data_IF_528058424624
#
_entry.id   IF_528058424624
#
_cell.length_a   1.000
_cell.length_b   1.000
_cell.length_c   1.000
_cell.angle_alpha   90.00
_cell.angle_beta   90.00
_cell.angle_gamma   90.00
#
_symmetry.space_group_name_H-M   'P 1'
#
loop_
_entity.id
_entity.type
_entity.pdbx_description
1 polymer ?
#
# COMPACT_ATOMS: atom_id res chain seq x y z
N UNK A 1 -21.11 24.10 19.77
CA UNK A 1 -20.73 23.59 18.17
C UNK A 1 -21.04 22.02 18.13
N UNK A 2 -21.23 21.26 17.52
CA UNK A 2 -21.28 20.33 16.68
C UNK A 2 -20.39 19.88 15.83
N UNK A 3 -19.19 19.09 16.55
CA UNK A 3 -17.60 18.51 15.72
C UNK A 3 -18.22 18.27 14.19
N UNK A 4 -18.42 19.05 13.00
CA UNK A 4 -18.04 18.08 11.69
C UNK A 4 -17.63 17.29 11.51
N UNK A 5 -18.77 15.74 11.27
CA UNK A 5 -17.96 14.34 11.32
C UNK A 5 -16.67 14.52 10.95
N UNK A 6 -15.65 14.01 11.04
CA UNK A 6 -14.53 13.79 10.76
C UNK A 6 -14.59 13.16 8.92
N UNK A 7 -14.09 14.29 7.98
CA UNK A 7 -13.81 13.97 7.24
C UNK A 7 -13.28 12.28 6.53
N UNK A 8 -13.92 11.35 6.01
CA UNK A 8 -13.34 9.77 5.82
C UNK A 8 -12.01 10.31 5.30
N UNK A 9 -10.72 9.61 5.40
CA UNK A 9 -9.44 9.89 4.65
C UNK A 9 -9.02 8.13 4.46
N UNK A 10 -8.93 7.99 3.44
CA UNK A 10 -8.18 6.64 2.96
C UNK A 10 -7.16 6.73 2.67
N UNK A 11 -6.44 5.74 2.82
CA UNK A 11 -4.73 5.82 2.43
C UNK A 11 -4.78 4.74 2.02
N UNK A 12 -3.86 4.05 0.86
CA UNK A 12 -3.72 2.51 0.31
C UNK A 12 -2.28 2.57 -0.01
N UNK A 13 -1.62 1.52 0.64
CA UNK A 13 -0.21 1.07 0.56
C UNK A 13 -0.17 -0.35 -0.04
N UNK A 14 1.21 -0.31 -0.84
CA UNK A 14 1.68 -1.89 -1.16
C UNK A 14 2.24 -2.27 0.06
N UNK A 15 2.58 -3.40 0.06
CA UNK A 15 3.24 -3.95 1.26
C UNK A 15 5.24 -4.12 1.13
N UNK A 16 5.24 -4.89 -0.05
CA UNK A 16 6.28 -5.50 -0.19
C UNK A 16 7.47 -4.27 -1.38
N UNK A 17 8.53 -3.87 -0.91
CA UNK A 17 9.14 -2.53 -1.31
C UNK A 17 8.63 -1.01 -0.64
N UNK A 18 7.50 -0.96 0.21
CA UNK A 18 6.54 0.27 0.96
C UNK A 18 6.80 -0.15 2.16
N UNK A 19 6.21 -0.83 2.81
CA UNK A 19 6.28 -1.31 4.44
C UNK A 19 7.33 -2.01 4.45
N UNK A 20 7.58 -3.19 3.95
CA UNK A 20 8.49 -3.97 4.29
C UNK A 20 9.67 -4.24 3.27
N UNK A 21 10.69 -4.62 3.40
CA UNK A 21 11.81 -5.34 2.45
C UNK A 21 11.26 -5.96 1.50
N UNK A 22 11.50 -5.76 -0.19
CA UNK A 22 10.75 -6.48 -0.96
C UNK A 22 12.27 -8.00 -1.22
N UNK A 23 12.39 -8.76 -2.02
CA UNK A 23 12.61 -10.14 -2.35
C UNK A 23 12.27 -10.39 -3.80
N UNK A 24 13.67 -10.42 -4.32
CA UNK A 24 13.49 -11.53 -5.26
C UNK A 24 12.58 -12.89 -5.38
N UNK A 25 13.69 -13.12 -4.14
CA UNK A 25 12.77 -14.83 -3.83
C UNK A 25 11.70 -14.75 -3.76
N UNK A 26 10.93 -13.88 -2.87
CA UNK A 26 9.64 -13.25 -2.47
C UNK A 26 10.05 -13.27 -0.91
N UNK A 27 9.29 -13.05 0.04
CA UNK A 27 8.90 -13.05 1.49
C UNK A 27 8.38 -13.89 1.90
N UNK A 28 8.63 -15.48 2.10
CA UNK A 28 7.93 -16.81 2.63
C UNK A 28 7.71 -16.81 3.95
N UNK A 29 7.89 -15.56 4.99
CA UNK A 29 7.60 -16.05 6.44
C UNK A 29 7.66 -14.68 7.22
N UNK A 30 7.16 -15.12 8.44
CA UNK A 30 7.13 -13.88 9.19
C UNK A 30 8.54 -13.98 9.98
N UNK A 31 9.19 -14.43 9.19
CA UNK A 31 10.93 -14.24 10.07
C UNK A 31 11.50 -13.65 8.53
N UNK A 32 11.29 -13.97 7.47
CA UNK A 32 12.06 -12.84 6.21
C UNK A 32 11.14 -11.65 6.30
N UNK A 33 10.13 -11.80 6.79
CA UNK A 33 9.05 -10.42 6.52
C UNK A 33 9.85 -9.01 7.75
N UNK A 34 10.83 -8.00 7.11
CA UNK A 34 11.62 -7.34 7.73
C UNK A 34 10.60 -5.80 7.27
N UNK A 35 10.55 -4.76 8.34
CA UNK A 35 9.61 -3.57 7.77
C UNK A 35 10.73 -2.89 7.61
N UNK A 36 10.65 -1.79 6.25
CA UNK A 36 11.76 -1.24 5.82
C UNK A 36 11.86 0.24 7.12
N UNK A 37 13.15 0.57 7.27
CA UNK A 37 12.84 1.64 8.15
C UNK A 37 11.99 3.19 7.90
N UNK A 38 11.82 3.25 9.27
CA UNK A 38 10.73 4.70 9.16
C UNK A 38 8.87 3.78 9.08
N UNK A 39 8.87 2.67 7.88
CA UNK A 39 7.29 2.32 7.68
C UNK A 39 6.33 2.50 8.33
N UNK A 40 6.88 1.72 9.79
CA UNK A 40 5.49 1.66 10.64
C UNK A 40 5.57 2.54 11.51
N UNK A 41 6.42 3.86 11.67
CA UNK A 41 6.41 5.09 12.53
C UNK A 41 5.35 6.17 11.41
N UNK A 42 5.46 6.01 10.12
CA UNK A 42 4.67 6.10 8.97
C UNK A 42 3.09 5.89 9.17
N UNK A 43 2.83 4.69 9.17
CA UNK A 43 1.78 4.05 9.46
C UNK A 43 1.16 4.83 11.01
N UNK A 44 1.71 4.64 11.95
CA UNK A 44 1.31 4.82 12.96
C UNK A 44 1.11 6.79 12.92
N UNK A 45 1.90 7.22 11.98
CA UNK A 45 1.53 9.22 12.03
C UNK A 45 0.28 9.32 11.19
N UNK A 46 0.45 8.55 10.32
CA UNK A 46 -1.10 8.52 8.99
C UNK A 46 -2.20 8.13 9.93
N UNK A 47 -2.13 6.38 10.98
CA UNK A 47 -3.46 6.79 11.53
C UNK A 47 -3.74 8.01 12.85
N UNK A 48 -2.72 8.65 13.07
CA UNK A 48 -2.89 9.50 14.31
C UNK A 48 -3.54 10.76 13.26
N UNK A 49 -2.93 11.28 12.01
CA UNK A 49 -3.42 12.41 11.74
C UNK A 49 -5.13 11.83 11.32
N UNK A 50 -5.67 10.90 11.04
CA UNK A 50 -6.81 10.54 10.85
C UNK A 50 -6.93 9.64 9.82
N UNK A 51 -6.09 9.12 9.04
CA UNK A 51 -6.25 8.11 8.33
C UNK A 51 -6.61 6.94 8.42
N UNK A 52 -7.59 6.13 7.38
CA UNK A 52 -7.92 4.71 7.44
C UNK A 52 -6.53 4.25 6.29
N UNK A 53 -5.85 3.92 7.48
CA UNK A 53 -4.46 2.50 6.55
C UNK A 53 -5.23 1.46 6.13
N UNK A 54 -5.05 1.15 4.61
CA UNK A 54 -5.45 0.03 4.09
C UNK A 54 -4.27 -0.81 3.49
N UNK A 55 -3.93 -2.00 3.09
CA UNK A 55 -2.58 -2.15 2.52
C UNK A 55 -3.48 -3.10 0.99
N UNK A 56 -3.12 -3.21 0.29
CA UNK A 56 -3.25 -3.73 -1.49
C UNK A 56 -2.05 -4.41 -1.86
N UNK A 57 -1.91 -5.40 -1.67
CA UNK A 57 -0.87 -6.46 -1.99
C UNK A 57 -0.33 -7.69 -2.95
N UNK A 58 -0.08 -7.49 -4.62
CA UNK A 58 0.15 -8.61 -5.07
C UNK A 58 0.85 -9.80 -4.42
N UNK A 59 0.33 -11.36 -4.23
CA UNK A 59 1.35 -12.29 -3.14
C UNK A 59 1.38 -13.65 -4.47
N UNK A 60 1.61 -13.39 -5.29
CA UNK A 60 1.59 -14.40 -6.30
C UNK A 60 2.77 -15.71 -5.72
N UNK A 61 3.04 -15.42 -4.77
CA UNK A 61 3.80 -16.80 -4.27
C UNK A 61 2.83 -17.74 -3.35
N UNK A 62 2.07 -17.59 -3.40
CA UNK A 62 0.66 -18.41 -3.21
C UNK A 62 0.14 -19.48 -4.07
N UNK A 63 0.09 -18.87 -5.38
CA UNK A 63 -0.35 -19.43 -6.44
C UNK A 63 0.64 -20.29 -7.07
N UNK A 64 2.01 -19.89 -6.84
CA UNK A 64 3.17 -20.83 -7.05
C UNK A 64 3.82 -21.63 -5.90
N UNK A 65 3.11 -22.04 -4.75
CA UNK A 65 3.43 -22.93 -3.62
C UNK A 65 4.37 -22.76 -2.95
N UNK A 66 5.17 -21.32 -2.97
CA UNK A 66 6.11 -20.93 -2.40
C UNK A 66 6.15 -20.22 -0.76
N UNK A 67 5.10 -20.56 -0.29
CA UNK A 67 4.49 -20.06 1.11
C UNK A 67 2.53 -20.33 0.97
N UNK A 68 2.22 -20.56 2.23
CA UNK A 68 0.76 -21.13 2.15
C UNK A 68 0.34 -20.09 3.24
N UNK A 69 -1.26 -20.01 3.07
CA UNK A 69 -1.91 -19.28 3.62
C UNK A 69 -1.76 -18.50 5.33
N UNK A 70 -1.39 -19.67 5.77
CA UNK A 70 -0.75 -19.60 7.26
C UNK A 70 0.36 -18.75 7.24
N UNK A 71 1.33 -19.03 6.16
CA UNK A 71 2.65 -18.27 6.28
C UNK A 71 2.34 -16.43 6.13
N UNK A 72 1.44 -16.31 5.07
CA UNK A 72 0.43 -15.16 4.57
C UNK A 72 0.15 -14.28 6.06
N UNK A 73 -0.58 -15.27 6.70
CA UNK A 73 -1.49 -14.58 7.72
C UNK A 73 -0.64 -14.33 9.01
N UNK A 74 0.67 -15.14 9.16
CA UNK A 74 1.42 -14.92 10.20
C UNK A 74 2.25 -13.10 9.74
N UNK A 75 3.10 -13.25 8.75
CA UNK A 75 2.96 -12.05 7.88
C UNK A 75 2.20 -10.88 8.26
N UNK A 76 1.10 -11.52 8.19
CA UNK A 76 -0.27 -9.73 8.33
C UNK A 76 -0.22 -9.35 9.62
N UNK A 77 -0.28 -10.42 10.72
CA UNK A 77 -0.45 -10.62 11.85
C UNK A 77 0.97 -9.64 12.47
N UNK A 78 2.11 -9.90 12.00
CA UNK A 78 3.49 -9.21 12.49
C UNK A 78 3.14 -7.67 12.53
N UNK A 79 2.94 -7.45 10.46
CA UNK A 79 2.99 -5.95 10.57
C UNK A 79 1.60 -5.19 11.17
N UNK A 80 0.68 -6.16 11.36
CA UNK A 80 -0.51 -5.12 12.49
C UNK A 80 -0.03 -4.89 13.91
N UNK A 81 0.61 -6.60 14.48
CA UNK A 81 1.20 -6.23 15.30
C UNK A 81 2.29 -4.85 15.64
N UNK A 82 3.22 -5.02 14.80
CA UNK A 82 4.33 -4.23 14.59
C UNK A 82 3.76 -2.50 14.52
N UNK A 83 2.83 -2.84 14.08
CA UNK A 83 2.27 -1.26 13.52
C UNK A 83 1.16 -0.58 14.84
N UNK A 84 0.35 -2.07 15.54
CA UNK A 84 -0.59 -1.33 16.67
C UNK A 84 0.93 -0.93 18.21
N UNK A 85 1.94 -1.59 18.38
CA UNK A 85 2.81 -1.13 19.03
C UNK A 85 2.95 0.28 19.41
N UNK A 86 3.29 1.16 17.58
CA UNK A 86 3.53 2.03 17.48
C UNK A 86 2.62 3.33 17.48
N UNK A 87 1.27 2.68 17.81
CA UNK A 87 0.36 3.72 18.15
C UNK A 87 -0.68 3.77 16.84
N UNK A 88 -0.01 3.01 15.48
CA UNK A 88 -0.59 2.90 14.27
C UNK A 88 -2.12 2.10 14.21
N UNK A 89 -2.58 1.78 13.19
CA UNK A 89 -3.54 1.01 12.64
C UNK A 89 -3.24 0.36 11.36
N UNK A 90 -3.40 -0.74 10.99
CA UNK A 90 -3.78 -1.00 9.69
C UNK A 90 -5.22 -1.50 9.57
N UNK A 91 -6.42 -0.91 9.21
CA UNK A 91 -7.51 -1.58 9.34
C UNK A 91 -7.77 -2.43 8.10
N UNK A 92 -7.27 -2.19 7.12
CA UNK A 92 -7.87 -3.70 6.02
C UNK A 92 -6.25 -4.35 5.09
N UNK A 93 -6.16 -5.20 5.01
CA UNK A 93 -5.26 -5.94 4.05
C UNK A 93 -5.97 -6.96 3.16
N UNK A 94 -6.08 -6.49 1.70
CA UNK A 94 -6.43 -7.09 0.48
C UNK A 94 -5.62 -7.82 -0.27
N UNK A 95 -5.58 -8.86 -1.03
CA UNK A 95 -4.50 -9.57 -1.60
C UNK A 95 -4.58 -10.24 -2.94
N UNK A 96 -3.97 -10.21 -3.97
CA UNK A 96 -4.54 -11.27 -4.86
C UNK A 96 -3.50 -12.47 -5.00
N UNK A 97 -3.83 -13.45 -4.92
CA UNK A 97 -2.83 -14.43 -4.37
C UNK A 97 -2.93 -15.28 -5.82
N UNK A 98 -3.03 -14.64 -7.04
CA UNK A 98 -3.02 -15.05 -8.35
C UNK A 98 -1.37 -14.64 -9.16
N UNK A 99 -0.89 -15.69 -10.10
CA UNK A 99 0.47 -15.47 -11.07
C UNK A 99 0.09 -14.41 -11.97
N UNK A 100 1.08 -13.90 -12.59
CA UNK A 100 0.93 -12.80 -14.08
C UNK A 100 0.21 -13.70 -15.05
N UNK A 101 0.41 -14.95 -15.34
CA UNK A 101 -0.29 -15.82 -16.52
C UNK A 101 -2.23 -15.91 -15.86
N UNK A 102 -2.79 -15.62 -14.52
CA UNK A 102 -4.26 -16.00 -14.26
C UNK A 102 -4.90 -15.70 -14.64
N UNK A 103 -4.74 -13.83 -15.33
CA UNK A 103 -6.02 -13.39 -16.07
C UNK A 103 -6.69 -12.73 -15.27
N UNK A 104 -6.43 -13.11 -13.80
CA UNK A 104 -7.31 -11.93 -12.74
C UNK A 104 -7.75 -10.93 -12.65
N UNK A 105 -8.78 -10.32 -12.67
CA UNK A 105 -8.78 -8.92 -12.39
C UNK A 105 -8.61 -8.34 -10.89
N UNK A 106 -7.78 -9.06 -9.79
CA UNK A 106 -7.41 -7.94 -8.60
C UNK A 106 -6.18 -8.18 -8.89
N UNK A 107 -5.02 -8.78 -9.59
CA UNK A 107 -3.51 -7.86 -9.95
C UNK A 107 -3.58 -7.40 -10.23
N UNK A 108 -2.54 -6.26 -9.47
CA UNK A 108 -1.85 -5.08 -9.93
C UNK A 108 -1.55 -5.42 -11.30
N UNK A 109 -1.59 -4.26 -12.28
CA UNK A 109 -1.86 -3.28 -12.70
C UNK A 109 -3.57 -3.31 -12.58
N UNK A 110 -4.16 -4.08 -12.84
CA UNK A 110 -5.62 -4.15 -12.88
C UNK A 110 -6.30 -3.70 -11.51
N UNK A 111 -7.08 -2.62 -11.64
CA UNK A 111 -7.85 -2.00 -10.41
C UNK A 111 -8.39 -3.22 -9.39
N UNK A 112 -8.85 -3.92 -9.52
CA UNK A 112 -10.17 -5.30 -8.43
C UNK A 112 -9.42 -5.20 -7.06
N UNK A 113 -8.28 -4.82 -6.75
CA UNK A 113 -7.97 -4.61 -5.45
C UNK A 113 -8.39 -3.40 -4.69
N UNK A 114 -8.16 -2.69 -5.59
CA UNK A 114 -8.54 -0.97 -5.14
C UNK A 114 -9.96 -0.61 -4.86
N UNK A 115 -10.72 -1.64 -6.05
CA UNK A 115 -12.45 -1.41 -6.49
C UNK A 115 -12.72 -2.22 -5.28
N UNK A 116 -11.93 -3.36 -4.59
CA UNK A 116 -12.69 -3.86 -3.35
C UNK A 116 -12.20 -3.27 -2.43
N UNK A 117 -11.60 -2.20 -1.87
CA UNK A 117 -11.34 -1.51 -0.94
C UNK A 117 -12.35 -0.35 -1.00
N UNK A 118 -13.00 0.29 -2.35
CA UNK A 118 -13.62 1.41 -2.63
C UNK A 118 -15.35 0.59 -2.42
N UNK A 119 -15.29 -0.58 -2.62
CA UNK A 119 -16.70 -1.42 -1.98
C UNK A 119 -16.71 -1.27 -0.19
N UNK A 120 -15.55 -1.83 0.02
CA UNK A 120 -15.16 -2.08 1.46
C UNK A 120 -16.08 -1.10 2.30
N UNK A 121 -15.25 0.66 1.68
CA UNK A 121 -15.26 1.49 2.34
C UNK A 121 -16.77 2.26 2.23
N UNK A 122 -17.51 1.60 1.21
CA UNK A 122 -18.33 2.64 0.83
C UNK A 122 -17.75 3.67 0.14
N UNK A 123 -16.84 3.72 -0.29
CA UNK A 123 -16.14 5.30 -0.70
C UNK A 123 -15.13 5.65 -2.12
N UNK A 124 -15.55 6.29 -2.82
CA UNK A 124 -14.79 6.70 -3.86
C UNK A 124 -13.48 6.98 -3.85
N UNK A 125 -12.54 6.11 -4.52
CA UNK A 125 -10.95 6.09 -4.54
C UNK A 125 -10.43 7.32 -5.10
N UNK A 126 -11.47 8.15 -5.76
CA UNK A 126 -10.82 9.79 -6.62
C UNK A 126 -10.39 10.39 -5.65
N UNK A 127 -8.59 10.67 -5.97
CA UNK A 127 -8.11 11.37 -5.20
C UNK A 127 -7.11 10.47 -3.66
N UNK A 128 -7.74 9.42 -3.39
CA UNK A 128 -7.17 9.07 -2.33
C UNK A 128 -6.05 8.59 -2.75
N UNK A 129 -4.74 8.76 -1.92
CA UNK A 129 -3.24 8.61 -1.57
C UNK A 129 -3.27 7.08 -1.92
N UNK A 130 -2.29 6.48 -3.40
CA UNK A 130 -2.33 4.96 -2.87
C UNK A 130 -0.69 5.26 -3.54
N UNK A 131 0.01 4.59 -2.12
CA UNK A 131 1.25 4.30 -2.11
C UNK A 131 2.12 2.63 -2.60
N UNK A 132 2.95 2.88 -3.59
CA UNK A 132 3.85 1.96 -4.24
C UNK A 132 4.82 2.17 -4.83
N UNK A 133 5.46 0.90 -4.78
CA UNK A 133 7.09 0.73 -5.77
C UNK A 133 7.18 0.85 -7.03
N UNK A 134 6.36 0.50 -7.65
CA UNK A 134 6.13 -0.01 -8.94
C UNK A 134 5.20 0.39 -10.05
N UNK A 135 5.15 1.01 -11.07
CA UNK A 135 4.63 1.09 -11.93
C UNK A 135 2.75 0.63 -12.10
N UNK A 136 2.86 -0.82 -11.85
CA UNK A 136 1.48 -1.70 -11.56
C UNK A 136 0.93 -0.99 -10.25
N UNK A 137 1.76 -0.30 -9.65
CA UNK A 137 0.47 0.65 -8.64
C UNK A 137 -0.09 1.36 -9.40
N UNK A 138 1.25 2.48 -9.62
CA UNK A 138 0.48 3.58 -10.04
C UNK A 138 -0.42 3.38 -11.15
N UNK A 139 -0.33 2.81 -12.02
CA UNK A 139 -1.69 2.26 -13.07
C UNK A 139 -2.48 1.46 -12.18
N UNK A 140 -2.10 0.84 -11.11
CA UNK A 140 -4.11 0.37 -10.78
C UNK A 140 -4.47 1.66 -9.83
N UNK A 141 -3.79 2.67 -9.65
CA UNK A 141 -4.25 3.93 -8.74
C UNK A 141 -5.14 4.87 -10.03
N UNK A 142 -4.06 5.16 -10.86
CA UNK A 142 -4.83 5.76 -12.02
C UNK A 142 -6.02 4.90 -12.53
N UNK A 143 -6.48 3.95 -12.70
CA UNK A 143 -7.23 2.97 -13.20
C UNK A 143 -9.01 3.56 -12.22
N UNK A 144 -8.67 3.74 -11.03
CA UNK A 144 -10.08 4.44 -10.25
C UNK A 144 -9.96 5.90 -9.78
N UNK A 145 -9.42 6.79 -10.65
CA UNK A 145 -8.76 8.15 -10.53
C UNK A 145 -8.04 8.19 -9.35
N UNK A 146 -7.53 7.42 -8.61
CA UNK A 146 -6.72 7.80 -7.23
C UNK A 146 -5.64 7.97 -7.59
N UNK A 147 -5.20 8.89 -6.34
CA UNK A 147 -3.74 9.76 -6.48
C UNK A 147 -3.14 8.78 -6.34
N UNK A 148 -1.27 8.67 -7.22
CA UNK A 148 -0.27 7.65 -7.52
C UNK A 148 0.76 8.16 -6.72
N UNK A 149 1.31 7.25 -5.58
CA UNK A 149 2.61 7.78 -5.40
C UNK A 149 3.39 7.16 -5.31
N UNK A 150 4.46 7.24 -5.89
CA UNK A 150 5.87 6.43 -5.79
C UNK A 150 6.66 6.42 -5.04
N UNK A 151 7.53 5.37 -3.92
CA UNK A 151 8.07 5.63 -3.14
C UNK A 151 9.89 5.30 -3.88
N UNK A 152 10.86 5.42 -3.45
CA UNK A 152 12.19 5.08 -4.38
C UNK A 152 12.93 3.85 -3.57
N UNK A 153 12.20 3.15 -2.07
CA UNK A 153 12.32 1.95 -2.20
C UNK A 153 11.72 0.91 -2.84
N UNK A 154 12.35 -0.27 -2.49
CA UNK A 154 11.86 -1.48 -3.42
C UNK A 154 12.31 -1.51 -5.06
N UNK A 155 11.50 -1.44 -5.39
CA UNK A 155 11.62 -0.92 -7.31
C UNK A 155 11.53 0.01 -7.77
N UNK A 156 11.26 0.84 -6.38
CA UNK A 156 10.98 2.66 -6.80
C UNK A 156 11.66 3.58 -7.84
N UNK A 157 13.22 3.68 -7.50
CA UNK A 157 14.08 3.45 -8.66
C UNK A 157 14.13 3.65 -9.70
N UNK A 158 13.91 2.37 -9.85
CA UNK A 158 13.92 1.51 -11.75
C UNK A 158 12.83 2.23 -12.04
N UNK A 159 11.07 1.80 -11.44
CA UNK A 159 10.10 2.74 -11.69
C UNK A 159 10.09 3.96 -12.22
N UNK A 160 10.65 4.89 -11.24
CA UNK A 160 11.14 6.35 -11.25
C UNK A 160 11.36 6.53 -12.54
N UNK A 161 12.89 5.75 -13.19
CA UNK A 161 13.45 6.15 -14.41
C UNK A 161 12.52 5.74 -15.51
N UNK A 162 11.81 4.86 -15.38
CA UNK A 162 10.82 4.20 -16.41
C UNK A 162 9.11 5.33 -16.35
N UNK A 163 9.11 6.45 -15.62
CA UNK A 163 7.65 7.08 -15.68
C UNK A 163 8.10 7.67 -17.19
N UNK A 164 6.55 8.11 -17.49
CA UNK A 164 6.82 8.85 -19.16
C UNK A 164 5.03 9.43 -19.08
N UNK A 165 5.22 10.67 -20.00
CA UNK A 165 3.69 11.63 -19.95
C UNK A 165 2.58 10.72 -19.09
N UNK A 166 1.99 9.67 -19.54
CA UNK A 166 1.01 8.59 -18.84
C UNK A 166 0.96 8.88 -17.22
N UNK A 167 1.87 8.99 -16.79
CA UNK A 167 2.41 9.10 -14.83
C UNK A 167 2.86 10.80 -14.68
N UNK A 168 2.96 11.53 -15.17
CA UNK A 168 2.64 12.85 -15.01
C UNK A 168 1.95 13.66 -13.48
N UNK A 169 1.14 12.70 -13.05
CA UNK A 169 0.45 12.70 -12.02
C UNK A 169 1.26 12.27 -10.51
N UNK A 170 2.09 11.26 -10.79
CA UNK A 170 2.30 10.61 -9.81
C UNK A 170 3.58 11.71 -8.87
N UNK A 171 3.10 11.54 -8.01
CA UNK A 171 4.04 12.39 -7.02
C UNK A 171 5.72 11.33 -6.22
N UNK A 172 6.46 11.31 -6.65
CA UNK A 172 8.52 10.82 -5.48
C UNK A 172 7.90 11.31 -4.54
N UNK A 173 8.16 10.53 -3.32
CA UNK A 173 9.27 10.24 -2.69
C UNK A 173 10.30 9.06 -2.00
N UNK A 174 11.00 9.86 -1.72
CA UNK A 174 12.49 8.59 -1.12
C UNK A 174 11.92 7.21 -0.41
N UNK A 175 10.88 7.56 0.47
CA UNK A 175 9.88 6.44 1.29
C UNK A 175 8.76 6.75 1.77
N UNK A 176 8.05 5.60 2.57
CA UNK A 176 6.63 5.88 2.94
C UNK A 176 6.40 7.08 4.14
N UNK A 177 7.94 7.25 4.86
CA UNK A 177 7.92 8.35 5.64
C UNK A 177 7.64 9.20 5.74
N UNK A 178 8.69 10.02 4.58
CA UNK A 178 8.63 11.26 3.74
C UNK A 178 6.97 11.39 2.72
N UNK A 179 6.79 10.47 2.44
CA UNK A 179 5.38 10.02 1.64
C UNK A 179 3.96 10.44 3.03
N UNK A 180 4.22 9.90 4.00
CA UNK A 180 3.41 9.65 4.84
C UNK A 180 3.22 11.09 5.58
N UNK A 181 4.69 11.40 5.95
CA UNK A 181 4.91 13.34 6.47
C UNK A 181 4.28 14.01 5.47
N UNK A 182 4.43 14.27 4.11
CA UNK A 182 3.35 15.30 3.23
C UNK A 182 2.21 15.07 3.72
N UNK A 183 1.65 13.90 3.51
CA UNK A 183 0.04 14.19 3.23
C UNK A 183 -0.29 14.15 5.18
N UNK A 184 0.24 13.83 5.87
CA UNK A 184 -0.31 14.52 7.37
C UNK A 184 -0.11 15.97 7.47
N UNK A 185 1.04 17.04 6.60
CA UNK A 185 1.03 18.09 6.67
C UNK A 185 -0.17 19.23 5.84
N UNK A 186 -0.27 18.07 4.74
CA UNK A 186 -1.62 18.58 3.88
C UNK A 186 -3.12 18.18 4.84
N UNK A 187 -3.35 17.78 5.43
CA UNK A 187 -4.55 17.30 6.64
C UNK A 187 -4.56 17.93 8.01
N UNK A 188 -3.23 19.35 8.27
CA UNK A 188 -3.12 20.01 9.05
C UNK A 188 -3.55 21.41 8.67
N UNK A 189 -3.70 21.77 7.90
CA UNK A 189 -3.99 22.82 7.36
C UNK A 189 -5.25 22.85 6.52
#
# INVERSE_FOLDING_TARGET
>A
MPRRPAKFRLVVLDRDGVINRDSREFVKSAREWVPLPGSIDAIASLSRAGFTVAVASNQSGLSRGLFDRRALDAMHRKLRRLSNKAGGRIDRIVVCPHGPSDGCGCRKPRAGLLERLGRHYRSSLVGVPVIGDSMRDLEAAAAVGARPILVRTGNGRKTEAALDRRHAEAEVFDDLATAAAALVREVAT
#
